data_IF_867378666099
#
_entry.id   IF_867378666099
#
_cell.length_a   1.000
_cell.length_b   1.000
_cell.length_c   1.000
_cell.angle_alpha   90.00
_cell.angle_beta   90.00
_cell.angle_gamma   90.00
#
_symmetry.space_group_name_H-M   'P 1'
#
loop_
_entity.id
_entity.type
_entity.pdbx_description
1 polymer ?
#
# COMPACT_ATOMS: atom_id res chain seq x y z
N UNK A 1 -16.10 8.20 14.15
CA UNK A 1 -17.38 7.02 13.35
C UNK A 1 -17.10 7.79 12.27
N UNK A 2 -16.68 6.53 11.82
CA UNK A 2 -16.42 6.89 10.18
C UNK A 2 -17.28 5.98 8.95
N UNK A 3 -18.15 7.21 8.39
CA UNK A 3 -19.35 6.30 7.51
C UNK A 3 -18.69 5.59 5.81
N UNK A 4 -19.19 5.23 5.35
CA UNK A 4 -19.04 5.18 3.95
C UNK A 4 -18.22 6.30 3.50
N UNK A 5 -17.79 7.39 3.89
CA UNK A 5 -17.43 8.58 3.16
C UNK A 5 -15.71 8.59 2.95
N UNK A 6 -15.11 7.55 3.57
CA UNK A 6 -13.81 7.70 3.77
C UNK A 6 -12.76 7.04 2.59
N UNK A 7 -14.08 7.07 1.39
CA UNK A 7 -13.23 6.65 0.06
C UNK A 7 -13.45 7.92 -0.43
N UNK A 8 -11.97 7.78 -1.25
CA UNK A 8 -11.61 9.14 -1.77
C UNK A 8 -11.50 8.32 -3.25
N UNK A 9 -11.76 8.90 -4.13
CA UNK A 9 -11.36 8.57 -5.41
C UNK A 9 -10.50 9.24 -6.11
N UNK A 10 -9.37 8.66 -6.98
CA UNK A 10 -8.22 8.97 -7.43
C UNK A 10 -8.54 10.28 -7.92
N UNK A 11 -9.72 10.62 -9.11
CA UNK A 11 -10.25 11.49 -9.93
C UNK A 11 -10.00 12.74 -8.86
N UNK A 12 -10.93 12.88 -8.01
CA UNK A 12 -11.18 14.30 -6.82
C UNK A 12 -9.62 14.75 -6.92
N UNK A 13 -8.68 13.40 -6.26
CA UNK A 13 -6.96 14.32 -5.70
C UNK A 13 -6.43 14.63 -7.35
N UNK A 14 -7.09 14.72 -8.37
CA UNK A 14 -6.74 15.01 -9.62
C UNK A 14 -7.17 16.43 -10.12
N UNK A 15 -8.30 16.85 -9.19
CA UNK A 15 -8.80 18.35 -9.94
C UNK A 15 -8.44 19.16 -8.73
N UNK A 16 -7.89 19.11 -7.31
CA UNK A 16 -6.89 20.17 -6.87
C UNK A 16 -5.83 21.14 -7.14
N UNK A 17 -5.24 22.36 -6.58
CA UNK A 17 -4.48 23.13 -7.05
C UNK A 17 -3.31 22.23 -6.46
N UNK A 18 -2.75 21.43 -7.52
CA UNK A 18 -1.24 20.88 -7.54
C UNK A 18 0.09 20.94 -6.29
N UNK A 19 -0.36 20.79 -5.18
CA UNK A 19 0.89 21.10 -3.79
C UNK A 19 1.18 19.49 -3.35
N UNK A 20 0.99 18.56 -4.42
CA UNK A 20 1.52 17.00 -4.22
C UNK A 20 2.36 16.79 -4.12
N UNK A 21 3.11 17.58 -4.27
CA UNK A 21 4.99 17.55 -4.38
C UNK A 21 5.24 17.89 -2.41
N UNK A 22 4.69 17.40 -1.84
CA UNK A 22 4.63 18.14 -0.48
C UNK A 22 5.50 16.62 -0.15
N UNK A 23 6.85 16.87 0.32
CA UNK A 23 7.99 16.19 1.42
C UNK A 23 7.08 14.70 1.56
N UNK A 24 7.61 13.80 1.15
CA UNK A 24 8.02 13.00 1.77
C UNK A 24 8.48 12.66 3.19
N UNK A 25 7.69 11.85 4.20
CA UNK A 25 8.51 11.78 5.09
C UNK A 25 9.68 11.40 5.40
N UNK A 26 10.51 11.38 6.57
CA UNK A 26 11.64 11.17 6.79
C UNK A 26 11.65 9.47 6.93
N UNK A 27 11.33 8.96 7.35
CA UNK A 27 11.13 7.67 7.36
C UNK A 27 9.27 7.52 7.01
N UNK A 28 9.57 6.33 6.09
CA UNK A 28 8.12 6.35 5.33
C UNK A 28 8.00 4.66 4.79
N UNK A 29 6.80 4.02 5.43
CA UNK A 29 6.74 2.71 5.23
C UNK A 29 5.10 2.14 4.35
N UNK A 30 5.47 0.89 3.51
CA UNK A 30 4.44 0.90 2.79
C UNK A 30 4.88 -0.71 2.68
N UNK A 31 3.36 -1.55 1.72
CA UNK A 31 3.44 -2.18 1.53
C UNK A 31 2.38 -3.19 0.18
N UNK A 32 2.81 -3.55 -0.61
CA UNK A 32 1.92 -3.91 -1.27
C UNK A 32 1.66 -5.58 -1.21
N UNK A 33 0.22 -5.75 -1.64
CA UNK A 33 -0.05 -7.46 -1.26
C UNK A 33 -1.01 -8.27 -2.07
N UNK A 34 -1.17 -9.25 -2.43
CA UNK A 34 -1.93 -9.84 -3.23
C UNK A 34 -2.02 -11.21 -3.07
N UNK A 35 -1.98 -11.80 -4.51
CA UNK A 35 -2.17 -13.32 -4.44
C UNK A 35 -0.89 -13.49 -5.44
N UNK A 36 -0.45 -14.59 -5.61
CA UNK A 36 1.08 -15.07 -5.87
C UNK A 36 0.55 -14.70 -7.99
N UNK A 37 1.52 -14.26 -8.32
CA UNK A 37 1.19 -13.77 -9.82
C UNK A 37 0.66 -12.41 -10.18
N UNK A 38 0.53 -11.94 -9.48
CA UNK A 38 -0.18 -10.41 -9.56
C UNK A 38 0.97 -9.69 -9.63
N UNK A 39 2.22 -9.68 -9.88
CA UNK A 39 3.38 -8.78 -10.05
C UNK A 39 4.36 -8.28 -8.80
N UNK A 40 3.32 -8.84 -7.85
CA UNK A 40 3.68 -7.92 -6.55
C UNK A 40 5.45 -7.27 -6.24
N UNK A 41 6.17 -8.92 -6.69
CA UNK A 41 7.32 -8.88 -6.35
C UNK A 41 8.23 -8.06 -7.50
N UNK A 42 7.55 -7.86 -9.19
CA UNK A 42 8.27 -6.77 -9.91
C UNK A 42 7.82 -5.77 -9.16
N UNK A 43 6.61 -5.28 -8.65
CA UNK A 43 6.36 -4.19 -8.44
C UNK A 43 7.18 -3.43 -7.16
N UNK A 44 7.19 -4.53 -6.31
CA UNK A 44 8.06 -3.61 -4.96
C UNK A 44 9.45 -3.77 -5.31
N UNK A 45 9.99 -4.08 -6.54
CA UNK A 45 11.41 -4.35 -6.91
C UNK A 45 11.66 -2.67 -7.43
N UNK A 46 10.98 -2.92 -8.34
CA UNK A 46 11.37 -1.42 -9.31
C UNK A 46 10.71 -0.04 -8.59
N UNK A 47 9.86 -0.14 -7.41
CA UNK A 47 9.71 1.28 -6.35
C UNK A 47 10.63 1.00 -5.61
N UNK A 48 11.35 0.10 -4.96
CA UNK A 48 12.54 0.20 -4.10
C UNK A 48 13.42 0.84 -5.23
N UNK A 49 14.22 0.41 -6.02
CA UNK A 49 14.95 0.49 -6.88
C UNK A 49 14.76 2.32 -6.94
N UNK A 50 13.52 2.76 -8.01
CA UNK A 50 12.92 4.09 -8.28
C UNK A 50 13.42 4.98 -6.78
N UNK A 51 13.11 4.77 -5.09
CA UNK A 51 13.48 5.08 -4.24
C UNK A 51 15.21 5.45 -4.14
N UNK A 52 15.97 4.12 -3.80
CA UNK A 52 17.45 4.08 -3.90
C UNK A 52 17.74 5.11 -4.81
N UNK A 53 17.35 5.50 -6.09
CA UNK A 53 17.53 5.86 -6.83
C UNK A 53 17.91 7.76 -6.24
N UNK A 54 15.96 8.06 -6.10
CA UNK A 54 16.14 9.30 -5.52
C UNK A 54 16.64 9.63 -4.15
N UNK A 55 17.90 8.72 -3.55
CA UNK A 55 18.52 9.00 -2.68
C UNK A 55 18.10 8.72 -1.45
N UNK A 56 17.19 7.94 -0.87
CA UNK A 56 16.52 7.60 0.08
C UNK A 56 17.40 6.00 0.45
N UNK A 57 17.33 5.66 1.80
CA UNK A 57 17.92 4.57 2.56
C UNK A 57 16.68 3.42 1.79
N UNK A 58 16.84 2.51 2.04
CA UNK A 58 15.42 1.30 1.41
C UNK A 58 15.85 0.36 2.18
N UNK A 59 15.06 -0.55 2.79
CA UNK A 59 15.06 -1.57 3.52
C UNK A 59 13.66 -2.19 2.77
N UNK A 60 14.03 -3.81 2.09
CA UNK A 60 12.50 -4.33 1.99
C UNK A 60 12.62 -6.05 2.80
N UNK A 61 11.25 -6.32 3.09
CA UNK A 61 10.89 -7.42 3.10
C UNK A 61 9.56 -8.25 2.34
N UNK A 62 9.84 -8.94 2.25
CA UNK A 62 8.80 -10.44 1.58
C UNK A 62 8.23 -11.22 2.43
N UNK A 63 7.51 -11.25 2.85
CA UNK A 63 6.00 -12.07 3.48
C UNK A 63 5.11 -13.07 2.48
N UNK A 64 5.40 -13.99 2.83
CA UNK A 64 4.71 -15.62 2.15
C UNK A 64 3.96 -16.41 3.31
N UNK A 65 2.71 -15.81 2.74
CA UNK A 65 1.67 -17.07 3.27
C UNK A 65 2.10 -18.77 3.12
N UNK A 66 2.61 -19.34 3.87
CA UNK A 66 2.90 -21.14 2.84
C UNK A 66 1.31 -21.71 3.03
N UNK A 67 0.96 -21.91 2.06
CA UNK A 67 0.21 -22.24 1.57
C UNK A 67 0.34 -22.72 -0.24
N UNK A 68 -0.07 -23.75 -0.84
CA UNK A 68 0.72 -24.23 -1.97
C UNK A 68 -0.33 -23.98 -2.93
N UNK A 69 -1.65 -23.01 -3.11
CA UNK A 69 -2.00 -22.57 -3.47
C UNK A 69 -2.76 -21.09 -3.67
N UNK A 70 -2.90 -20.05 -4.56
CA UNK A 70 -3.14 -19.35 -4.43
C UNK A 70 -2.91 -18.34 -3.06
N UNK A 71 -1.20 -18.40 -2.93
CA UNK A 71 -0.97 -18.12 -1.28
C UNK A 71 -0.66 -16.47 -1.21
N UNK A 72 -1.33 -16.08 -0.54
CA UNK A 72 -1.05 -14.47 -0.23
C UNK A 72 0.90 -14.36 -0.03
N UNK A 73 0.88 -13.43 -1.36
CA UNK A 73 2.52 -12.61 -0.96
C UNK A 73 2.47 -10.61 -1.12
N UNK A 74 3.33 -10.34 0.01
CA UNK A 74 3.18 -8.91 0.42
C UNK A 74 4.64 -8.86 0.09
N UNK A 75 5.22 -7.47 -0.28
CA UNK A 75 6.51 -6.55 -0.61
C UNK A 75 6.01 -5.44 0.54
N UNK A 76 6.99 -5.64 1.55
CA UNK A 76 6.87 -4.78 2.28
C UNK A 76 8.44 -3.71 2.01
N UNK A 77 8.21 -2.60 2.34
CA UNK A 77 9.34 -1.51 2.04
C UNK A 77 9.25 -0.15 3.04
N UNK A 78 10.51 -0.09 3.81
CA UNK A 78 10.53 0.65 4.84
C UNK A 78 11.23 1.70 3.54
N UNK A 79 11.20 3.14 3.62
CA UNK A 79 12.35 4.02 3.15
C UNK A 79 12.09 5.16 4.41
N UNK A 80 13.94 5.90 4.33
CA UNK A 80 14.32 6.73 5.11
C UNK A 80 15.09 7.75 4.67
N UNK A 81 15.60 8.74 4.89
CA UNK A 81 16.51 10.01 5.22
C UNK A 81 17.54 9.33 5.28
N UNK A 82 17.44 8.14 6.70
CA UNK A 82 18.95 7.53 7.65
C UNK A 82 18.91 6.46 7.24
N UNK A 83 19.88 5.98 7.18
CA UNK A 83 20.42 4.27 6.86
C UNK A 83 19.44 3.56 7.97
N UNK A 84 18.76 2.60 6.93
CA UNK A 84 18.07 1.16 7.81
C UNK A 84 18.37 0.49 7.66
N UNK A 85 18.14 -0.70 8.61
CA UNK A 85 18.36 -2.07 9.02
C UNK A 85 17.46 -2.89 9.00
N UNK A 86 16.40 -2.82 9.09
CA UNK A 86 15.00 -3.43 9.27
C UNK A 86 13.83 -2.64 9.13
N UNK A 87 12.64 -3.91 8.56
CA UNK A 87 11.40 -3.06 8.65
C UNK A 87 10.82 -2.88 10.02
N UNK A 88 9.36 -2.15 10.28
CA UNK A 88 8.72 -1.69 10.93
C UNK A 88 7.73 -2.46 11.11
N UNK A 89 7.13 -2.83 12.03
CA UNK A 89 5.25 -3.17 12.31
C UNK A 89 4.45 -1.74 12.17
N UNK A 90 4.74 -1.00 11.02
CA UNK A 90 3.99 0.10 11.00
C UNK A 90 3.82 0.23 9.52
N UNK A 91 2.55 0.07 8.64
CA UNK A 91 2.28 0.51 7.82
C UNK A 91 1.22 2.00 7.18
N UNK A 92 2.43 2.82 6.36
CA UNK A 92 1.91 4.34 6.71
C UNK A 92 0.68 3.79 5.05
N UNK A 93 1.33 3.02 3.98
CA UNK A 93 0.09 2.92 2.75
C UNK A 93 0.49 1.03 2.58
N UNK A 94 -0.39 0.83 2.15
CA UNK A 94 -0.73 -0.14 1.64
C UNK A 94 -1.57 -0.31 0.59
N UNK A 95 -0.97 -0.81 -0.48
CA UNK A 95 -1.67 -1.56 -1.75
C UNK A 95 -2.24 -2.76 -1.77
N UNK A 96 -3.68 -2.71 -1.42
CA UNK A 96 -4.03 -3.98 -1.12
C UNK A 96 -5.06 -4.56 -2.69
N UNK A 97 -4.24 -5.82 -2.84
CA UNK A 97 -5.04 -6.19 -4.85
C UNK A 97 -5.91 -7.05 -4.12
N UNK A 98 -6.59 -7.84 -2.72
CA UNK A 98 -6.74 -8.49 -2.47
C UNK A 98 -7.60 -8.30 -0.88
N UNK A 99 -9.28 -8.73 -0.34
CA UNK A 99 -9.74 -8.00 0.77
C UNK A 99 -8.49 -8.92 1.68
N UNK A 100 -7.83 -9.90 1.49
CA UNK A 100 -7.17 -10.59 2.17
C UNK A 100 -6.16 -9.91 3.24
N UNK A 101 -5.47 -9.09 1.68
CA UNK A 101 -4.54 -8.09 2.16
C UNK A 101 -4.30 -6.88 3.21
N UNK A 102 -6.03 -6.58 3.47
CA UNK A 102 -6.28 -6.03 4.75
C UNK A 102 -6.17 -6.75 5.55
N UNK A 103 -6.53 -8.00 5.85
CA UNK A 103 -6.78 -8.48 7.01
C UNK A 103 -5.81 -9.18 7.57
N UNK A 104 -4.57 -9.21 6.66
CA UNK A 104 -3.45 -9.98 6.66
C UNK A 104 -2.15 -8.66 7.18
N UNK A 105 -2.75 -7.48 7.04
CA UNK A 105 -1.76 -6.43 7.59
C UNK A 105 -2.58 -5.52 8.51
N UNK A 106 -3.91 -6.05 8.82
CA UNK A 106 -4.66 -5.05 9.95
C UNK A 106 -3.81 -4.85 11.36
N UNK A 107 -2.97 -5.68 11.54
CA UNK A 107 -1.92 -5.50 13.21
C UNK A 107 -0.58 -4.39 12.85
N UNK A 108 -0.49 -4.42 11.30
CA UNK A 108 0.58 -3.09 11.42
C UNK A 108 0.19 -1.80 10.60
N UNK A 109 -1.40 -1.59 10.19
CA UNK A 109 -1.94 -0.23 9.99
C UNK A 109 -2.37 0.42 11.18
N UNK A 110 -2.56 2.03 11.20
CA UNK A 110 -2.49 2.52 12.14
C UNK A 110 -3.44 3.48 11.77
N UNK A 111 -3.93 4.63 13.24
CA UNK A 111 -4.89 5.63 12.39
C UNK A 111 -4.35 6.66 11.18
N UNK A 112 -5.00 7.10 10.53
CA UNK A 112 -4.21 7.42 9.10
C UNK A 112 -3.36 6.66 8.19
N UNK A 113 -3.73 5.73 8.07
CA UNK A 113 -2.69 4.79 7.35
C UNK A 113 -3.94 4.67 6.22
N UNK A 114 -2.87 4.76 4.84
CA UNK A 114 -3.80 4.77 3.59
C UNK A 114 -3.83 3.42 2.94
N UNK A 115 -5.12 2.57 3.17
CA UNK A 115 -5.10 1.60 2.19
C UNK A 115 -5.77 2.50 0.41
N UNK A 116 -4.84 1.89 -0.66
CA UNK A 116 -4.95 1.87 -1.62
C UNK A 116 -5.29 0.61 -2.42
N UNK A 117 -6.18 0.44 -2.98
CA UNK A 117 -7.10 -0.54 -3.86
C UNK A 117 -8.09 0.05 -5.17
N UNK A 118 -8.39 -1.47 -6.16
CA UNK A 118 -9.06 -0.75 -7.26
C UNK A 118 -10.57 -1.24 -7.05
N UNK A 119 -11.90 -0.34 -6.42
CA UNK A 119 -12.85 -0.96 -6.72
C UNK A 119 -13.74 -1.19 -7.93
N UNK A 120 -13.39 -1.59 -9.27
CA UNK A 120 -13.59 -1.57 -10.06
C UNK A 120 -13.49 -3.56 -10.01
N UNK A 121 -11.86 -3.89 -9.41
CA UNK A 121 -12.16 -5.70 -9.49
C UNK A 121 -13.41 -6.21 -8.45
N UNK A 122 -14.13 -7.08 -8.89
CA UNK A 122 -15.33 -7.41 -8.08
C UNK A 122 -14.87 -8.10 -6.88
N UNK A 123 -13.37 -8.32 -6.88
CA UNK A 123 -12.98 -9.08 -5.94
C UNK A 123 -13.13 -8.11 -4.50
N UNK A 124 -12.83 -6.71 -5.03
CA UNK A 124 -12.51 -5.14 -4.01
C UNK A 124 -13.96 -4.56 -3.79
N UNK A 125 -15.35 -4.35 -5.07
CA UNK A 125 -16.09 -4.02 -5.14
C UNK A 125 -16.65 -3.38 -3.81
N UNK A 126 -16.83 -4.51 -2.51
CA UNK A 126 -17.44 -4.47 -1.97
C UNK A 126 -16.81 -4.36 -0.32
N UNK A 127 -15.52 -4.23 -0.40
CA UNK A 127 -14.12 -4.13 0.49
C UNK A 127 -14.34 -3.12 1.70
N UNK A 128 -14.48 -3.58 2.99
CA UNK A 128 -14.28 -2.71 4.00
C UNK A 128 -13.55 -1.86 4.35
N UNK A 129 -12.97 -0.48 4.69
CA UNK A 129 -11.77 0.33 4.72
C UNK A 129 -12.25 -0.20 6.59
N UNK A 130 -11.09 -0.25 7.24
CA UNK A 130 -11.57 -0.58 8.86
C UNK A 130 -10.96 1.08 9.47
N UNK A 131 -12.07 0.90 10.59
CA UNK A 131 -11.72 2.84 11.54
C UNK A 131 -10.87 3.07 11.67
N UNK A 132 -10.37 4.50 11.37
CA UNK A 132 -9.53 5.06 11.64
C UNK A 132 -8.29 5.32 9.88
N UNK A 133 -8.75 4.55 8.83
CA UNK A 133 -8.08 4.20 7.98
C UNK A 133 -8.88 5.29 6.80
N UNK A 134 -7.78 5.41 5.59
CA UNK A 134 -8.21 6.25 4.79
C UNK A 134 -7.74 5.36 3.52
N UNK A 135 -9.41 4.78 2.88
CA UNK A 135 -9.71 4.30 1.86
C UNK A 135 -9.39 5.16 0.57
N UNK A 136 -8.41 4.79 -0.78
CA UNK A 136 -8.19 5.46 -1.95
C UNK A 136 -8.27 4.07 -2.76
N UNK A 137 -9.61 4.98 -3.80
CA UNK A 137 -10.07 3.76 -4.36
C UNK A 137 -9.04 4.45 -6.03
N UNK A 138 -8.44 3.88 -6.80
CA UNK A 138 -7.86 3.66 -8.04
C UNK A 138 -8.00 2.67 -8.92
N UNK A 139 -8.60 3.46 -10.12
CA UNK A 139 -8.74 2.21 -11.04
C UNK A 139 -7.44 2.00 -11.47
N UNK A 140 -7.17 0.43 -10.58
CA UNK A 140 -5.30 0.19 -11.39
C UNK A 140 -5.50 -0.01 -13.14
N UNK A 141 -6.54 -1.00 -13.57
CA UNK A 141 -6.37 -1.14 -15.07
C UNK A 141 -6.77 -0.32 -16.18
N UNK A 142 -6.80 0.86 -15.56
CA UNK A 142 -7.17 1.73 -16.34
C UNK A 142 -5.69 2.96 -16.56
N UNK A 143 -4.82 2.99 -15.88
CA UNK A 143 -3.80 3.49 -16.26
C UNK A 143 -2.73 2.59 -16.97
#
# INVERSE_FOLDING_TARGET
MWGPDNRVSFRRLLVGPQKLVGHMPADFNWAIGGEAGDGIDSTGKIFAQALSRAGRHVFTSKDFASRIRGGYTAYKIRTSVDPVQSVVDRLDVLIALTPRTIEENLDELHEGSVIVYDGERTTMANVEIPDGMIGLDVPLKRL
#
